data_IF_805817218388
#
_entry.id   IF_805817218388
#
_cell.length_a   1.000
_cell.length_b   1.000
_cell.length_c   1.000
_cell.angle_alpha   90.00
_cell.angle_beta   90.00
_cell.angle_gamma   90.00
#
_symmetry.space_group_name_H-M   'P 1'
#
loop_
_entity.id
_entity.type
_entity.pdbx_description
1 polymer ?
#
# COMPACT_ATOMS: atom_id res chain seq x y z
N UNK A 1 -8.27 -20.97 15.09
CA UNK A 1 -8.75 -19.73 14.16
C UNK A 1 -7.96 -18.24 15.15
N UNK A 2 -7.25 -17.62 14.88
CA UNK A 2 -6.95 -16.58 15.33
C UNK A 2 -7.38 -15.47 14.38
N UNK A 3 -8.27 -14.80 15.07
CA UNK A 3 -8.83 -13.32 14.64
C UNK A 3 -8.44 -12.31 14.08
N UNK A 4 -8.62 -11.98 13.09
CA UNK A 4 -8.10 -10.63 12.27
C UNK A 4 -8.15 -9.88 12.83
N UNK A 5 -7.10 -8.93 13.53
CA UNK A 5 -7.36 -7.52 14.31
C UNK A 5 -7.64 -6.01 13.07
N UNK A 6 -8.44 -5.56 13.98
CA UNK A 6 -9.06 -4.83 12.39
C UNK A 6 -7.95 -3.66 12.01
N UNK A 7 -6.85 -3.09 12.57
CA UNK A 7 -5.91 -2.88 11.74
C UNK A 7 -5.07 -2.95 10.54
N UNK A 8 -5.14 -4.76 10.60
CA UNK A 8 -4.55 -5.47 9.22
C UNK A 8 -5.59 -5.45 8.13
N UNK A 9 -6.90 -5.58 8.73
CA UNK A 9 -7.64 -5.52 7.62
C UNK A 9 -7.73 -4.04 7.09
N UNK A 10 -7.47 -3.00 8.00
CA UNK A 10 -7.57 -1.53 7.50
C UNK A 10 -6.55 -0.83 6.87
N UNK A 11 -5.39 -1.01 7.07
CA UNK A 11 -4.09 -1.25 6.79
C UNK A 11 -3.99 -1.97 5.31
N UNK A 12 -4.69 -3.43 5.34
CA UNK A 12 -4.90 -4.16 3.89
C UNK A 12 -5.60 -3.00 3.03
N UNK A 13 -7.19 -2.88 3.42
CA UNK A 13 -7.99 -2.49 2.58
C UNK A 13 -7.33 -0.88 1.90
N UNK A 14 -6.40 0.37 2.62
CA UNK A 14 -6.32 1.09 2.00
C UNK A 14 -5.10 1.17 1.04
N UNK A 15 -3.87 0.04 1.52
CA UNK A 15 -2.79 0.00 0.05
C UNK A 15 -3.47 -0.92 -1.05
N UNK A 16 -4.70 -1.48 -0.93
CA UNK A 16 -5.43 -1.79 -2.25
C UNK A 16 -5.92 -1.17 -3.05
N UNK A 17 -6.88 0.18 -1.97
CA UNK A 17 -7.26 1.64 -2.59
C UNK A 17 -6.00 2.35 -3.39
N UNK A 18 -5.10 2.19 -2.99
CA UNK A 18 -3.86 3.18 -3.28
C UNK A 18 -3.56 2.43 -4.48
N UNK A 19 -3.15 0.91 -4.42
CA UNK A 19 -3.04 0.14 -5.76
C UNK A 19 -3.56 0.09 -6.43
N UNK A 20 -5.15 0.45 -6.36
CA UNK A 20 -5.92 0.36 -7.50
C UNK A 20 -5.72 1.71 -8.06
N UNK A 21 -5.60 2.88 -7.67
CA UNK A 21 -5.64 3.91 -7.92
C UNK A 21 -4.21 3.91 -9.00
N UNK A 22 -3.52 3.76 -8.51
CA UNK A 22 -2.09 3.65 -9.58
C UNK A 22 -2.44 2.77 -10.43
N UNK A 23 -2.67 1.70 -10.13
CA UNK A 23 -2.89 0.78 -11.61
C UNK A 23 -4.01 1.41 -12.80
N UNK A 24 -5.03 2.12 -12.32
CA UNK A 24 -5.98 2.85 -13.27
C UNK A 24 -5.38 4.04 -13.74
N UNK A 25 -4.44 4.52 -13.02
CA UNK A 25 -3.51 5.93 -13.42
C UNK A 25 -2.63 5.08 -14.02
N UNK A 26 -2.08 4.20 -14.10
CA UNK A 26 -0.62 3.50 -15.32
C UNK A 26 -1.59 3.04 -16.36
N UNK A 27 -2.40 2.42 -16.59
CA UNK A 27 -3.38 1.96 -17.78
C UNK A 27 -3.82 3.24 -18.34
N UNK A 28 -4.32 4.67 -17.91
CA UNK A 28 -4.80 5.83 -18.75
C UNK A 28 -3.53 6.69 -18.54
N UNK A 29 -2.66 6.59 -18.43
CA UNK A 29 -1.23 7.16 -18.11
C UNK A 29 -0.75 7.82 -19.88
N UNK A 30 -0.74 6.46 -20.66
CA UNK A 30 -0.16 6.14 -22.41
C UNK A 30 -1.14 7.09 -23.04
N UNK A 31 -2.81 7.18 -22.55
CA UNK A 31 -3.75 8.10 -23.14
C UNK A 31 -3.81 9.53 -22.96
N UNK A 32 -3.51 9.86 -21.26
CA UNK A 32 -4.31 11.39 -21.16
C UNK A 32 -2.70 12.27 -20.71
N UNK A 33 -1.61 11.93 -20.62
CA UNK A 33 -0.59 12.10 -19.85
C UNK A 33 0.63 12.26 -20.74
N UNK A 34 0.88 11.58 -22.17
CA UNK A 34 2.28 11.38 -23.24
C UNK A 34 2.17 12.81 -23.71
N UNK A 35 1.72 13.82 -23.39
CA UNK A 35 1.92 15.11 -24.06
C UNK A 35 2.84 14.73 -25.36
N UNK A 36 2.53 14.02 -26.62
CA UNK A 36 2.73 13.78 -27.89
C UNK A 36 4.04 12.84 -28.08
N UNK A 37 4.79 12.40 -26.58
CA UNK A 37 5.69 11.16 -27.33
C UNK A 37 5.23 9.61 -26.07
N UNK A 38 4.63 9.20 -27.13
CA UNK A 38 3.71 7.75 -26.78
C UNK A 38 5.16 6.97 -26.18
N UNK A 39 5.86 6.57 -26.05
CA UNK A 39 6.97 5.83 -25.99
C UNK A 39 7.44 6.04 -24.35
N UNK A 40 7.38 7.40 -23.99
CA UNK A 40 7.40 7.83 -22.73
C UNK A 40 6.05 7.21 -21.36
N UNK A 41 4.89 7.98 -22.65
CA UNK A 41 3.58 7.27 -21.75
C UNK A 41 3.65 6.14 -21.47
N UNK A 42 4.27 5.13 -22.44
CA UNK A 42 3.94 3.37 -22.39
C UNK A 42 4.99 3.06 -21.08
N UNK A 43 5.97 3.51 -21.08
CA UNK A 43 7.36 3.16 -20.27
C UNK A 43 6.17 3.59 -18.61
N UNK A 44 5.95 4.83 -18.59
CA UNK A 44 5.47 5.19 -17.13
C UNK A 44 4.45 4.74 -16.68
N UNK A 45 3.34 3.98 -17.65
CA UNK A 45 2.30 3.23 -17.52
C UNK A 45 2.81 2.13 -17.10
N UNK A 46 3.47 1.15 -17.55
CA UNK A 46 4.25 -0.14 -17.38
C UNK A 46 4.95 -0.52 -16.26
N UNK A 47 5.38 0.76 -15.66
CA UNK A 47 6.14 1.00 -14.37
C UNK A 47 4.93 1.26 -13.36
N UNK A 48 4.06 2.33 -13.29
CA UNK A 48 2.75 2.05 -12.60
C UNK A 48 2.15 1.01 -12.46
N UNK A 49 1.53 0.26 -12.87
CA UNK A 49 1.50 -1.01 -13.26
C UNK A 49 2.15 -2.50 -12.35
N UNK A 50 3.65 -1.60 -12.27
CA UNK A 50 4.58 -3.27 -11.48
C UNK A 50 4.13 -2.71 -10.63
N UNK A 51 4.45 -1.36 -10.05
CA UNK A 51 4.39 -1.07 -8.76
C UNK A 51 2.61 -1.09 -7.97
N UNK A 52 2.13 -1.18 -8.51
CA UNK A 52 0.60 -1.66 -8.34
C UNK A 52 0.55 -2.88 -7.93
N UNK A 53 1.46 -4.00 -8.96
CA UNK A 53 1.04 -5.18 -8.36
C UNK A 53 1.79 -5.92 -7.75
N UNK A 54 3.11 -4.79 -7.64
CA UNK A 54 4.09 -5.29 -6.15
C UNK A 54 3.58 -4.89 -4.49
N UNK A 55 2.96 -3.77 -4.81
CA UNK A 55 1.57 -3.44 -3.47
C UNK A 55 0.76 -4.61 -3.16
N UNK A 56 0.01 -5.02 -4.23
CA UNK A 56 -0.95 -5.76 -4.02
C UNK A 56 -0.65 -7.37 -3.26
N UNK A 57 0.52 -7.99 -4.39
CA UNK A 57 1.34 -8.57 -3.65
C UNK A 57 1.41 -8.88 -2.20
N UNK A 58 2.48 -7.82 -1.85
CA UNK A 58 2.59 -7.79 -0.37
C UNK A 58 1.42 -7.58 0.52
N UNK A 59 0.59 -6.68 0.56
CA UNK A 59 -0.24 -6.38 0.81
C UNK A 59 -1.29 -7.61 1.20
N UNK A 60 -1.47 -8.33 0.37
CA UNK A 60 -2.01 -9.77 0.58
C UNK A 60 -0.92 -10.71 1.27
N UNK A 61 -0.25 -10.81 0.93
CA UNK A 61 1.10 -11.83 2.31
C UNK A 61 0.89 -11.21 3.41
N UNK A 62 0.82 -9.65 3.63
CA UNK A 62 0.62 -9.11 5.03
C UNK A 62 -0.93 -9.50 5.64
N UNK A 63 -1.82 -9.56 5.01
CA UNK A 63 -3.23 -9.83 5.39
C UNK A 63 -3.36 -11.52 5.70
N UNK A 64 -2.70 -12.31 4.90
CA UNK A 64 -2.36 -13.32 5.02
C UNK A 64 -1.02 -13.51 6.35
N UNK A 65 -0.50 -13.26 7.09
CA UNK A 65 -0.22 -13.11 8.57
C UNK A 65 1.56 -13.99 7.79
N UNK A 66 1.74 -13.63 6.84
CA UNK A 66 2.94 -14.20 6.14
C UNK A 66 4.50 -13.79 6.99
N UNK A 67 5.15 -14.63 7.24
CA UNK A 67 6.31 -13.90 8.03
C UNK A 67 7.28 -13.10 7.10
N UNK A 68 8.25 -12.31 7.66
CA UNK A 68 8.39 -11.23 6.52
C UNK A 68 7.94 -10.34 5.73
N UNK A 69 6.57 -10.62 5.99
CA UNK A 69 5.64 -8.82 4.76
C UNK A 69 5.52 -8.18 5.85
N UNK A 70 5.75 -7.64 7.05
CA UNK A 70 5.54 -6.57 7.56
C UNK A 70 6.61 -5.45 7.39
N UNK A 71 8.06 -5.89 7.03
CA UNK A 71 9.06 -4.87 6.18
C UNK A 71 8.40 -4.31 4.71
N UNK A 72 8.63 -4.88 3.91
CA UNK A 72 7.90 -4.40 2.95
C UNK A 72 6.79 -3.67 2.87
N UNK A 73 5.46 -4.23 3.79
CA UNK A 73 4.45 -3.15 4.13
C UNK A 73 5.05 -1.82 4.62
N UNK A 74 5.87 -1.70 5.60
CA UNK A 74 6.06 -0.56 6.11
C UNK A 74 7.20 0.24 5.20
N UNK A 75 7.88 -0.43 4.07
CA UNK A 75 8.22 0.84 3.21
C UNK A 75 7.38 1.09 1.87
N UNK A 76 6.31 0.04 1.48
CA UNK A 76 4.99 0.55 0.68
C UNK A 76 4.24 1.67 1.26
N UNK A 77 3.80 1.64 2.85
CA UNK A 77 2.89 2.70 3.62
C UNK A 77 3.91 4.00 3.48
N UNK A 78 5.28 3.54 4.05
CA UNK A 78 5.97 5.43 3.89
C UNK A 78 6.13 5.58 2.60
N UNK A 79 6.75 4.96 1.57
CA UNK A 79 6.89 4.86 -0.09
C UNK A 79 5.25 6.13 -0.23
N UNK A 80 3.91 5.49 0.06
CA UNK A 80 2.88 5.79 -0.31
C UNK A 80 2.80 7.23 0.71
N UNK A 81 3.15 7.46 2.03
CA UNK A 81 2.99 8.73 2.66
C UNK A 81 3.87 10.19 2.14
N UNK A 82 4.81 9.62 1.62
CA UNK A 82 6.15 10.47 1.34
C UNK A 82 5.56 10.93 -0.06
N UNK A 83 5.02 10.01 -0.80
CA UNK A 83 4.81 10.82 -2.27
C UNK A 83 3.28 11.49 -1.81
N UNK A 84 2.34 11.07 -1.57
CA UNK A 84 0.64 12.18 -0.86
C UNK A 84 1.04 13.20 -0.46
N UNK A 85 2.19 13.35 0.36
CA UNK A 85 2.95 14.49 1.27
C UNK A 85 3.63 14.99 0.83
N UNK A 86 4.50 15.07 -0.41
CA UNK A 86 5.11 16.07 -1.58
C UNK A 86 4.41 16.48 -2.69
N UNK A 87 2.96 15.71 -2.95
CA UNK A 87 2.29 15.97 -3.82
C UNK A 87 1.21 17.41 -2.74
N UNK A 88 1.18 17.11 -1.96
CA UNK A 88 0.11 18.43 -1.08
C UNK A 88 0.99 19.61 -0.93
N UNK A 89 2.65 19.25 -0.96
CA UNK A 89 3.31 20.28 -0.22
C UNK A 89 3.53 21.25 -1.72
N UNK A 90 3.42 20.61 -2.81
CA UNK A 90 4.09 21.22 -4.62
C UNK A 90 2.29 22.09 -4.89
N UNK A 91 1.27 21.13 -4.57
CA UNK A 91 -0.01 22.26 -4.44
C UNK A 91 -0.27 23.35 -3.87
N UNK A 92 0.58 22.94 -2.56
CA UNK A 92 0.43 24.47 -1.48
C UNK A 92 1.55 25.22 -2.19
N UNK A 93 2.50 24.86 -2.40
CA UNK A 93 3.93 25.90 -2.94
C UNK A 93 3.65 26.88 -4.23
N UNK A 94 2.51 25.94 -5.37
CA UNK A 94 2.44 26.65 -6.40
C UNK A 94 1.30 27.70 -6.75
N UNK A 95 0.31 26.97 -5.82
CA UNK A 95 -1.23 28.19 -5.33
C UNK A 95 -0.54 28.89 -4.49
N UNK A 96 -0.17 29.24 -3.49
CA UNK A 96 0.02 29.99 -2.26
C UNK A 96 -1.07 29.00 -1.45
N UNK A 97 -1.16 29.77 0.25
CA UNK A 97 -1.95 29.12 0.98
C UNK A 97 -3.31 29.78 0.70
N UNK A 98 -4.07 29.26 -0.43
CA UNK A 98 -5.00 29.86 -0.64
C UNK A 98 -5.91 28.82 -0.66
N UNK A 99 -7.30 28.70 0.10
CA UNK A 99 -8.50 27.65 0.50
C UNK A 99 -8.38 26.88 -0.67
N UNK A 100 -8.33 27.51 -1.86
CA UNK A 100 -8.84 27.21 -3.30
C UNK A 100 -7.32 25.95 -3.59
N UNK A 101 -6.11 25.90 -3.04
CA UNK A 101 -5.00 25.18 -3.26
C UNK A 101 -4.90 23.76 -2.58
N UNK A 102 -5.82 23.74 -1.91
CA UNK A 102 -6.33 22.08 -1.05
C UNK A 102 -7.26 21.33 -2.08
N UNK A 103 -6.65 20.32 -2.25
CA UNK A 103 -7.68 19.74 -2.97
C UNK A 103 -7.59 18.39 -1.72
N UNK A 104 -9.18 18.21 -1.77
CA UNK A 104 -9.56 17.30 -0.63
C UNK A 104 -9.04 15.99 -0.58
N UNK A 105 -8.96 15.23 -2.29
CA UNK A 105 -8.37 13.98 -2.33
C UNK A 105 -6.76 13.75 -2.06
N UNK A 106 -5.90 15.00 -1.98
CA UNK A 106 -4.75 14.78 -1.39
C UNK A 106 -4.60 15.22 -0.10
N UNK A 107 -5.50 15.52 0.52
CA UNK A 107 -4.98 16.16 1.89
C UNK A 107 -5.88 14.15 2.70
N UNK A 108 -6.74 13.80 2.16
CA UNK A 108 -7.27 12.50 2.83
C UNK A 108 -6.62 11.32 1.80
N UNK A 109 -5.40 11.81 1.27
CA UNK A 109 -4.91 11.00 0.67
C UNK A 109 -3.48 10.41 1.76
N UNK A 110 -2.98 12.02 2.06
CA UNK A 110 -1.82 11.76 2.93
C UNK A 110 -2.80 11.22 4.62
N UNK A 111 -3.89 11.31 4.70
CA UNK A 111 -4.39 10.88 6.23
C UNK A 111 -4.38 9.47 5.90
N UNK A 112 -4.75 8.82 4.94
CA UNK A 112 -5.11 7.34 4.64
C UNK A 112 -3.47 6.66 4.61
N UNK A 113 -2.94 7.51 3.94
CA UNK A 113 -1.42 6.86 4.52
C UNK A 113 -0.50 6.46 5.68
N UNK A 114 -0.84 7.95 6.38
CA UNK A 114 -0.42 7.79 7.81
C UNK A 114 -1.22 6.70 8.61
N UNK A 115 -2.56 6.91 8.62
CA UNK A 115 -3.09 6.26 9.51
C UNK A 115 -2.91 4.19 9.05
N UNK A 116 -2.58 4.04 7.53
CA UNK A 116 -2.11 2.53 7.05
C UNK A 116 -0.86 2.46 7.71
N UNK A 117 0.12 3.16 7.36
CA UNK A 117 1.56 3.41 7.86
C UNK A 117 1.68 2.89 9.83
N UNK A 118 0.70 3.94 10.53
CA UNK A 118 0.32 3.79 11.99
C UNK A 118 0.16 2.48 12.29
N UNK A 119 -0.90 1.99 11.07
CA UNK A 119 -1.43 0.64 11.60
C UNK A 119 -0.51 -0.40 11.36
N UNK A 120 0.28 -0.41 10.58
CA UNK A 120 1.40 -1.55 9.90
C UNK A 120 2.28 -1.47 10.68
N UNK A 121 2.93 -0.60 11.65
CA UNK A 121 3.24 -0.46 13.17
C UNK A 121 2.78 -0.91 13.99
N UNK A 122 1.75 -0.60 13.91
CA UNK A 122 1.19 -1.27 15.88
C UNK A 122 1.55 -2.71 16.04
N UNK A 123 1.77 -2.67 17.72
CA UNK A 123 2.36 -4.45 17.99
C UNK A 123 0.96 -5.54 17.90
N UNK A 124 -0.18 -4.97 18.15
CA UNK A 124 -0.73 -6.11 17.36
C UNK A 124 -1.15 -6.68 15.83
N UNK A 125 -0.24 -5.65 14.67
CA UNK A 125 -0.11 -6.53 13.47
C UNK A 125 1.33 -7.72 13.56
N UNK A 126 2.15 -7.14 14.52
CA UNK A 126 3.51 -7.90 14.71
C UNK A 126 2.90 -9.11 15.30
N UNK A 127 1.86 -9.10 16.43
CA UNK A 127 1.38 -10.43 17.30
C UNK A 127 0.67 -10.86 16.89
N UNK A 128 -0.30 -10.56 15.28
CA UNK A 128 -1.03 -11.35 14.64
C UNK A 128 -0.46 -12.04 13.63
N UNK A 129 0.99 -11.67 12.97
CA UNK A 129 1.97 -12.21 12.28
C UNK A 129 2.60 -13.10 12.99
N UNK A 130 2.88 -13.18 14.15
CA UNK A 130 4.12 -14.48 14.97
C UNK A 130 2.46 -15.26 15.06
N UNK A 131 1.32 -15.11 15.70
CA UNK A 131 0.51 -16.33 16.15
C UNK A 131 0.18 -17.26 14.77
N UNK A 132 0.13 -16.25 13.65
CA UNK A 132 -0.37 -17.57 12.51
C UNK A 132 1.04 -17.55 12.32
N UNK A 133 2.05 -17.27 12.12
CA UNK A 133 3.04 -18.45 12.05
C UNK A 133 3.85 -19.25 12.41
N UNK A 134 3.12 -18.86 13.93
CA UNK A 134 3.34 -20.28 14.86
C UNK A 134 2.11 -21.74 14.53
N UNK A 135 0.98 -21.19 14.30
CA UNK A 135 -0.04 -22.14 14.28
C UNK A 135 0.44 -22.65 12.63
N UNK A 136 1.07 -22.24 12.12
CA UNK A 136 0.92 -22.78 10.76
C UNK A 136 2.63 -23.90 10.99
N UNK A 137 3.64 -23.40 11.97
CA UNK A 137 4.42 -24.12 12.16
C UNK A 137 3.98 -25.37 13.20
N UNK A 138 3.15 -25.53 13.91
CA UNK A 138 2.84 -26.95 14.59
C UNK A 138 1.91 -27.20 13.49
N UNK A 139 0.89 -26.90 12.50
CA UNK A 139 0.35 -27.92 11.72
C UNK A 139 1.02 -28.60 10.71
N UNK A 140 2.10 -28.25 10.03
CA UNK A 140 3.08 -28.66 9.27
C UNK A 140 3.78 -29.61 10.24
N UNK A 141 4.15 -29.06 11.62
CA UNK A 141 4.84 -31.03 12.62
C UNK A 141 3.95 -31.92 12.87
N UNK A 142 2.73 -31.76 12.90
CA UNK A 142 0.96 -32.63 12.95
C UNK A 142 1.38 -33.40 11.40
N UNK A 143 1.19 -32.71 10.76
CA UNK A 143 1.13 -33.40 9.29
C UNK A 143 2.61 -34.28 8.69
N UNK A 144 3.90 -33.82 9.64
CA UNK A 144 4.85 -35.18 9.44
C UNK A 144 4.91 -35.78 10.40
N UNK A 145 4.38 -35.73 11.19
CA UNK A 145 4.20 -37.10 12.67
C UNK A 145 3.06 -37.99 11.76
N UNK A 146 2.42 -37.79 10.90
CA UNK A 146 1.06 -38.60 10.34
C UNK A 146 1.37 -39.39 9.53
N UNK A 147 2.25 -39.32 8.85
CA UNK A 147 3.59 -40.09 7.86
C UNK A 147 4.48 -40.76 8.25
#
# INVERSE_FOLDING_TARGET
>A
MTSRPFNVLYAFVLTETFAAYILIRGILYPFLLSNGEPAQGVVGGVLQVLIAAGMTFYALRFYRGRYGSRLPMILITLCALWVTASTLVQSVSAFGVSINGFNPQTVAGVIGAAVAFIFVLMPSSRRYIEAVTEERGEEAKRIRRRR
#
